data_IF_630550482633
#
_entry.id   IF_630550482633
#
_cell.length_a   1.000
_cell.length_b   1.000
_cell.length_c   1.000
_cell.angle_alpha   90.00
_cell.angle_beta   90.00
_cell.angle_gamma   90.00
#
_symmetry.space_group_name_H-M   'P 1'
#
loop_
_entity.id
_entity.type
_entity.pdbx_description
1 polymer ?
#
# COMPACT_ATOMS: atom_id res chain seq x y z
N UNK A 1 54.10 -35.46 -36.54
CA UNK A 1 53.61 -34.37 -35.75
C UNK A 1 52.18 -34.30 -35.53
N UNK A 2 52.02 -35.01 -34.13
CA UNK A 2 50.61 -34.50 -33.18
C UNK A 2 50.87 -34.59 -31.55
N UNK A 3 50.92 -33.30 -30.91
CA UNK A 3 50.84 -33.00 -29.93
C UNK A 3 49.62 -33.59 -29.42
N UNK A 4 49.64 -34.56 -28.15
CA UNK A 4 48.37 -35.06 -27.49
C UNK A 4 48.75 -34.59 -26.16
N UNK A 5 48.55 -33.38 -25.69
CA UNK A 5 48.32 -32.97 -23.71
C UNK A 5 48.31 -33.88 -23.25
N UNK A 6 48.77 -34.82 -22.22
CA UNK A 6 47.58 -35.30 -20.76
C UNK A 6 46.82 -34.42 -20.23
N UNK A 7 45.25 -34.90 -20.52
CA UNK A 7 44.12 -34.31 -19.39
C UNK A 7 44.64 -34.60 -17.48
N UNK A 8 44.70 -33.53 -17.57
CA UNK A 8 45.07 -33.11 -15.40
C UNK A 8 43.62 -33.09 -15.30
N UNK A 9 43.51 -34.11 -14.36
CA UNK A 9 41.90 -33.67 -13.28
C UNK A 9 42.61 -32.68 -12.12
N UNK A 10 41.37 -31.95 -12.41
CA UNK A 10 41.63 -30.55 -11.09
C UNK A 10 41.01 -31.59 -9.70
N UNK A 11 41.34 -31.00 -8.62
CA UNK A 11 40.75 -31.60 -7.81
C UNK A 11 39.17 -31.07 -7.08
N UNK A 12 38.59 -31.37 -6.33
CA UNK A 12 37.32 -31.32 -6.09
C UNK A 12 37.75 -29.86 -5.12
N UNK A 13 37.18 -28.65 -4.77
CA UNK A 13 37.19 -27.80 -3.89
C UNK A 13 35.84 -28.07 -2.72
N UNK A 14 35.77 -28.27 -1.64
CA UNK A 14 34.70 -27.97 -0.54
C UNK A 14 34.54 -26.43 -0.53
N UNK A 15 33.42 -26.42 -0.21
CA UNK A 15 32.69 -24.69 -0.14
C UNK A 15 32.05 -24.34 -1.38
N UNK A 16 30.83 -24.94 -1.92
CA UNK A 16 30.00 -24.15 -2.63
C UNK A 16 29.01 -24.00 -2.17
N UNK A 17 28.41 -22.29 -1.49
CA UNK A 17 27.58 -21.88 -0.80
C UNK A 17 26.40 -21.78 -2.32
N UNK A 18 25.35 -22.45 -1.85
CA UNK A 18 23.83 -22.86 -2.88
C UNK A 18 22.97 -21.62 -1.87
N UNK A 19 23.10 -20.53 -2.41
CA UNK A 19 21.80 -19.46 -2.01
C UNK A 19 20.40 -20.52 -2.14
N UNK A 20 19.95 -20.70 -1.08
CA UNK A 20 18.63 -21.26 -1.27
C UNK A 20 17.65 -19.77 -1.07
N UNK A 21 16.81 -19.10 -1.56
CA UNK A 21 15.98 -18.11 -1.54
C UNK A 21 14.63 -17.92 -0.39
N UNK A 22 15.07 -19.31 0.42
CA UNK A 22 14.10 -19.81 1.30
C UNK A 22 14.02 -19.06 3.13
N UNK A 23 15.12 -18.09 3.07
CA UNK A 23 15.47 -17.49 4.35
C UNK A 23 14.83 -16.42 4.10
N UNK A 24 14.48 -15.39 3.78
CA UNK A 24 13.96 -14.31 3.84
C UNK A 24 11.88 -14.31 4.36
N UNK A 25 11.75 -15.39 4.10
CA UNK A 25 10.15 -15.37 4.57
C UNK A 25 10.14 -15.36 6.40
N UNK A 26 11.36 -17.00 6.69
CA UNK A 26 10.99 -17.59 7.67
C UNK A 26 11.68 -15.85 8.80
N UNK A 27 12.24 -14.95 8.38
CA UNK A 27 12.52 -13.35 9.34
C UNK A 27 11.37 -13.02 9.14
N UNK A 28 10.83 -12.97 8.46
CA UNK A 28 9.48 -11.72 8.25
C UNK A 28 8.31 -12.54 9.39
N UNK A 29 8.45 -13.32 9.65
CA UNK A 29 7.24 -14.12 10.03
C UNK A 29 7.49 -14.18 11.82
N UNK A 30 8.48 -14.35 12.68
CA UNK A 30 9.08 -14.12 13.66
C UNK A 30 9.01 -12.81 14.32
N UNK A 31 9.20 -11.52 13.43
CA UNK A 31 9.17 -10.22 13.49
C UNK A 31 7.32 -9.83 13.77
N UNK A 32 6.83 -10.78 13.26
CA UNK A 32 5.29 -10.52 13.61
C UNK A 32 4.10 -10.93 14.62
N UNK A 33 5.29 -11.89 14.82
CA UNK A 33 4.93 -13.12 15.90
C UNK A 33 5.37 -12.21 17.58
N UNK A 34 6.33 -11.65 17.07
CA UNK A 34 6.57 -10.51 18.64
C UNK A 34 6.28 -9.51 18.91
N UNK A 35 5.93 -8.64 17.18
CA UNK A 35 4.68 -7.75 17.72
C UNK A 35 3.55 -7.91 18.28
N UNK A 36 2.87 -9.47 18.26
CA UNK A 36 0.97 -9.58 18.89
C UNK A 36 1.95 -10.02 20.42
N UNK A 37 2.72 -10.16 20.85
CA UNK A 37 3.14 -10.88 21.91
C UNK A 37 3.03 -9.58 23.22
N UNK A 38 3.95 -8.44 21.80
CA UNK A 38 4.35 -7.09 22.67
C UNK A 38 3.01 -6.35 22.82
N UNK A 39 1.87 -6.32 21.58
CA UNK A 39 0.68 -5.91 21.99
C UNK A 39 -0.42 -6.57 23.30
N UNK A 40 -0.47 -8.23 23.53
CA UNK A 40 -0.82 -8.67 24.32
C UNK A 40 -0.45 -8.42 25.77
N UNK A 41 0.65 -8.34 25.97
CA UNK A 41 1.00 -7.37 27.54
C UNK A 41 1.07 -5.93 27.96
N UNK A 42 0.68 -4.98 26.70
CA UNK A 42 0.35 -3.44 26.99
C UNK A 42 -1.48 -3.73 26.92
N UNK A 43 -1.67 -4.46 26.74
CA UNK A 43 -3.50 -4.66 26.98
C UNK A 43 -3.42 -5.00 28.28
N UNK A 44 -2.96 -6.13 28.82
CA UNK A 44 -3.07 -6.30 30.06
C UNK A 44 -2.71 -5.29 31.44
N UNK A 45 -2.35 -4.19 31.29
CA UNK A 45 -1.74 -3.46 32.44
C UNK A 45 -2.76 -2.70 32.52
N UNK A 46 -3.90 -2.15 31.42
CA UNK A 46 -4.78 -1.45 31.98
C UNK A 46 -6.41 -1.87 31.88
N UNK A 47 -6.90 -2.49 33.18
CA UNK A 47 -7.97 -2.48 33.61
C UNK A 47 -8.90 -1.85 34.84
N UNK A 48 -9.58 -1.63 34.87
CA UNK A 48 -10.59 -1.17 35.53
C UNK A 48 -11.11 -2.48 35.87
N UNK A 49 -11.69 -2.50 36.89
CA UNK A 49 -12.51 -3.81 37.08
C UNK A 49 -14.25 -4.29 37.00
N UNK A 50 -14.93 -3.20 37.34
CA UNK A 50 -16.39 -3.22 37.72
C UNK A 50 -16.99 -2.86 36.25
N UNK A 51 -16.58 -3.12 35.21
CA UNK A 51 -17.16 -3.22 33.75
C UNK A 51 -17.44 -3.49 32.86
N UNK A 52 -16.34 -5.06 33.65
CA UNK A 52 -16.00 -6.77 32.77
C UNK A 52 -16.84 -7.50 33.33
N UNK A 53 -17.88 -7.84 34.46
CA UNK A 53 -18.64 -8.56 34.94
C UNK A 53 -20.07 -8.13 34.17
N UNK A 54 -20.43 -7.10 33.80
CA UNK A 54 -21.61 -6.86 32.89
C UNK A 54 -21.16 -7.20 31.54
N UNK A 55 -20.42 -6.83 30.63
CA UNK A 55 -20.00 -7.24 29.71
C UNK A 55 -19.91 -8.95 29.18
N UNK A 56 -19.16 -9.61 30.52
CA UNK A 56 -19.05 -10.56 30.48
C UNK A 56 -20.12 -11.64 30.59
N UNK A 57 -21.05 -10.96 31.21
CA UNK A 57 -22.50 -12.04 31.57
C UNK A 57 -23.19 -11.09 29.91
N UNK A 58 -23.11 -10.49 29.56
CA UNK A 58 -24.11 -10.13 28.03
C UNK A 58 -23.45 -11.10 26.97
N UNK A 59 -21.85 -11.13 26.93
CA UNK A 59 -21.12 -11.85 25.87
C UNK A 59 -21.46 -13.27 26.38
N UNK A 60 -21.37 -14.06 27.60
CA UNK A 60 -21.91 -15.80 27.99
C UNK A 60 -23.39 -16.01 27.58
N UNK A 61 -24.58 -14.77 27.68
CA UNK A 61 -25.97 -14.85 27.12
C UNK A 61 -26.47 -14.88 25.80
N UNK A 62 -24.82 -14.15 25.02
CA UNK A 62 -25.01 -14.44 23.16
C UNK A 62 -24.38 -15.08 23.12
N UNK A 63 -23.27 -15.71 23.42
CA UNK A 63 -22.79 -17.44 23.34
C UNK A 63 -23.79 -18.06 23.31
N UNK A 64 -24.42 -18.45 24.46
CA UNK A 64 -25.30 -19.21 24.78
C UNK A 64 -26.64 -19.50 23.33
N UNK A 65 -26.96 -18.29 23.44
CA UNK A 65 -28.08 -18.15 22.38
C UNK A 65 -27.24 -18.43 21.21
N UNK A 66 -26.38 -17.92 20.42
CA UNK A 66 -25.36 -18.77 19.10
C UNK A 66 -25.20 -20.51 19.39
N UNK A 67 -24.95 -20.77 20.39
CA UNK A 67 -25.11 -22.33 20.66
C UNK A 67 -26.41 -23.00 20.07
N UNK A 68 -27.53 -22.54 20.51
CA UNK A 68 -28.94 -23.20 20.86
C UNK A 68 -28.90 -22.62 19.29
N UNK A 69 -28.93 -22.06 18.83
CA UNK A 69 -29.17 -21.60 17.27
C UNK A 69 -28.39 -22.63 16.15
N UNK A 70 -27.48 -23.03 16.43
CA UNK A 70 -26.16 -23.99 16.17
C UNK A 70 -26.66 -25.13 16.08
N UNK A 71 -27.18 -25.68 17.40
CA UNK A 71 -27.79 -26.83 17.23
C UNK A 71 -29.04 -27.15 16.79
N UNK A 72 -29.94 -25.93 16.56
CA UNK A 72 -30.90 -26.29 15.61
C UNK A 72 -30.79 -26.58 14.38
N UNK A 73 -29.94 -25.64 13.81
CA UNK A 73 -29.19 -25.65 12.47
C UNK A 73 -28.58 -27.17 11.89
N UNK A 74 -27.61 -27.83 12.87
CA UNK A 74 -27.55 -29.41 13.16
C UNK A 74 -28.27 -30.27 12.82
N UNK A 75 -29.21 -29.87 13.66
CA UNK A 75 -30.49 -30.99 13.99
C UNK A 75 -31.29 -30.88 12.14
N UNK A 76 -31.29 -29.86 11.72
CA UNK A 76 -31.83 -29.62 10.33
C UNK A 76 -30.80 -30.42 9.25
N UNK A 77 -29.63 -30.03 9.41
CA UNK A 77 -28.14 -30.86 8.70
C UNK A 77 -28.14 -32.47 8.77
N UNK A 78 -28.28 -33.23 9.88
CA UNK A 78 -28.43 -34.35 9.87
C UNK A 78 -29.82 -35.05 9.34
N UNK A 79 -30.58 -34.75 9.08
CA UNK A 79 -32.02 -34.75 8.12
C UNK A 79 -31.42 -35.00 6.63
N UNK A 80 -30.39 -34.09 6.20
CA UNK A 80 -29.95 -34.40 5.33
C UNK A 80 -28.87 -35.03 4.93
N UNK A 81 -28.76 -36.22 4.61
CA UNK A 81 -27.36 -37.10 4.65
C UNK A 81 -26.90 -37.34 2.86
N UNK A 82 -25.90 -36.55 3.03
CA UNK A 82 -24.96 -37.09 1.66
C UNK A 82 -23.49 -36.18 1.90
N UNK A 83 -22.39 -37.11 2.15
CA UNK A 83 -20.64 -37.09 2.65
C UNK A 83 -20.52 -35.98 0.88
N UNK A 84 -19.26 -35.83 1.44
CA UNK A 84 -18.66 -34.44 0.54
C UNK A 84 -17.92 -35.31 -0.47
N UNK A 85 -17.89 -35.37 -1.83
CA UNK A 85 -17.12 -35.30 -2.49
C UNK A 85 -15.92 -33.96 -3.07
N UNK A 86 -14.70 -34.55 -2.68
CA UNK A 86 -13.70 -33.02 -2.95
C UNK A 86 -13.95 -32.29 -4.47
N UNK A 87 -14.49 -32.64 -5.44
CA UNK A 87 -14.69 -31.83 -6.56
C UNK A 87 -15.82 -30.70 -6.73
N UNK A 88 -16.88 -30.54 -5.60
CA UNK A 88 -17.75 -29.74 -5.90
C UNK A 88 -17.81 -28.43 -4.61
N UNK A 89 -16.77 -28.64 -4.24
CA UNK A 89 -16.20 -27.26 -3.94
C UNK A 89 -15.11 -26.32 -4.51
N UNK A 90 -14.71 -26.95 -5.08
CA UNK A 90 -13.41 -26.24 -6.49
C UNK A 90 -14.60 -25.86 -7.64
N UNK A 91 -15.66 -26.97 -7.91
CA UNK A 91 -16.45 -26.44 -8.97
C UNK A 91 -17.68 -25.47 -8.60
N UNK A 92 -17.90 -25.28 -7.79
CA UNK A 92 -18.53 -23.59 -6.80
C UNK A 92 -17.87 -22.89 -7.25
N UNK A 93 -16.30 -23.12 -6.29
CA UNK A 93 -15.52 -21.82 -6.30
C UNK A 93 -15.48 -21.32 -7.71
N UNK A 94 -15.38 -22.61 -8.59
CA UNK A 94 -14.98 -22.12 -10.18
C UNK A 94 -16.10 -21.16 -10.74
N UNK A 95 -17.57 -21.76 -10.73
CA UNK A 95 -18.61 -20.57 -10.73
C UNK A 95 -18.65 -19.40 -10.23
N UNK A 96 -18.36 -19.47 -8.81
CA UNK A 96 -18.39 -17.97 -8.67
C UNK A 96 -17.28 -17.28 -8.45
N UNK A 97 -16.31 -17.40 -9.07
CA UNK A 97 -14.99 -16.48 -9.75
C UNK A 97 -15.95 -16.19 -11.41
N UNK A 98 -16.25 -17.66 -11.96
CA UNK A 98 -16.95 -17.26 -13.18
C UNK A 98 -18.22 -16.43 -13.48
N UNK A 99 -19.07 -16.25 -12.74
CA UNK A 99 -19.78 -15.38 -12.58
C UNK A 99 -19.94 -13.84 -11.58
N UNK A 100 -18.39 -13.79 -10.75
CA UNK A 100 -17.86 -12.26 -9.84
C UNK A 100 -16.71 -11.78 -11.11
N UNK A 101 -16.27 -12.60 -11.94
CA UNK A 101 -15.17 -12.20 -13.11
C UNK A 101 -15.57 -11.49 -14.61
N UNK A 102 -15.68 -10.42 -14.60
CA UNK A 102 -16.15 -9.94 -15.86
C UNK A 102 -14.97 -10.16 -16.76
N UNK A 103 -15.06 -10.91 -17.74
CA UNK A 103 -13.96 -11.25 -18.48
C UNK A 103 -13.51 -10.52 -19.73
N UNK A 104 -14.27 -9.50 -20.07
CA UNK A 104 -14.20 -8.46 -21.25
C UNK A 104 -13.35 -7.36 -20.37
N UNK A 105 -13.71 -7.13 -18.97
CA UNK A 105 -13.42 -6.04 -18.23
C UNK A 105 -11.68 -6.50 -17.25
N UNK A 106 -12.20 -7.87 -17.50
CA UNK A 106 -10.82 -8.50 -16.25
C UNK A 106 -11.40 -8.00 -14.77
N UNK A 107 -12.11 -7.84 -14.67
CA UNK A 107 -12.21 -7.55 -12.99
C UNK A 107 -13.25 -8.65 -12.29
N UNK A 108 -13.26 -8.53 -10.82
CA UNK A 108 -13.93 -9.12 -10.15
C UNK A 108 -15.45 -8.21 -9.76
N UNK A 109 -16.32 -8.20 -9.87
CA UNK A 109 -17.89 -7.64 -9.84
C UNK A 109 -18.54 -7.15 -8.10
N UNK A 110 -17.35 -8.01 -7.31
CA UNK A 110 -17.74 -8.14 -5.85
C UNK A 110 -17.08 -6.67 -5.13
N UNK A 111 -15.94 -6.30 -5.86
CA UNK A 111 -15.53 -5.20 -5.46
C UNK A 111 -14.72 -4.23 -6.84
N UNK A 112 -15.64 -3.38 -7.44
CA UNK A 112 -15.30 -2.19 -8.07
C UNK A 112 -13.37 -2.02 -7.90
N UNK A 113 -12.91 -2.83 -8.57
CA UNK A 113 -11.79 -2.40 -8.58
C UNK A 113 -11.27 -1.44 -9.90
N UNK A 114 -12.37 -0.25 -10.11
CA UNK A 114 -12.00 0.39 -11.40
C UNK A 114 -12.03 1.80 -9.74
N UNK A 115 -11.85 1.52 -8.75
CA UNK A 115 -12.07 2.40 -7.99
C UNK A 115 -10.80 3.73 -8.03
N UNK A 116 -10.73 4.87 -8.25
CA UNK A 116 -9.93 6.05 -8.23
C UNK A 116 -9.17 5.89 -6.62
N UNK A 117 -9.20 5.46 -6.01
CA UNK A 117 -8.86 5.61 -4.39
C UNK A 117 -7.54 5.83 -4.27
N UNK A 118 -7.00 6.76 -3.61
CA UNK A 118 -6.07 7.35 -3.17
C UNK A 118 -5.30 6.51 -1.64
N UNK A 119 -4.29 6.59 -1.54
CA UNK A 119 -3.42 6.50 -0.54
C UNK A 119 -2.33 7.58 -0.36
N UNK A 120 -1.74 7.07 1.28
CA UNK A 120 -0.88 8.55 1.87
C UNK A 120 -0.44 7.65 2.51
N UNK A 121 1.33 8.15 2.41
CA UNK A 121 2.09 7.91 3.34
C UNK A 121 2.50 8.81 4.36
N UNK A 122 3.04 8.87 5.77
CA UNK A 122 2.99 7.74 6.47
C UNK A 122 1.77 7.16 6.87
N UNK A 123 1.60 6.22 7.14
CA UNK A 123 0.24 5.64 7.76
C UNK A 123 -0.14 6.54 9.09
N UNK A 124 -1.22 6.49 9.71
CA UNK A 124 -1.57 8.25 10.39
C UNK A 124 -2.87 6.77 11.05
N UNK A 125 -2.98 6.74 12.27
CA UNK A 125 -4.76 6.69 12.54
C UNK A 125 -5.12 7.32 12.27
N UNK A 126 -6.45 7.36 11.87
CA UNK A 126 -7.71 8.03 11.76
C UNK A 126 -7.11 9.25 10.83
N UNK A 127 -6.00 9.09 10.13
CA UNK A 127 -5.37 10.18 8.95
C UNK A 127 -5.01 11.30 9.87
N UNK A 128 -5.02 11.00 11.49
CA UNK A 128 -4.40 12.56 12.15
C UNK A 128 -2.96 12.55 12.33
N UNK A 129 -2.51 13.57 11.84
CA UNK A 129 -0.86 13.89 12.04
C UNK A 129 -0.74 14.45 12.85
N UNK A 130 -0.23 14.60 14.23
CA UNK A 130 0.02 15.07 15.34
C UNK A 130 1.19 14.87 15.89
N UNK A 131 1.52 15.72 15.92
CA UNK A 131 3.41 15.57 16.70
C UNK A 131 4.06 17.33 17.11
N UNK A 132 4.57 17.33 18.07
CA UNK A 132 5.52 18.14 18.39
C UNK A 132 6.96 18.07 17.81
N UNK A 133 7.53 19.40 17.13
CA UNK A 133 8.93 19.92 16.22
C UNK A 133 9.68 18.89 17.32
N UNK A 134 9.61 19.49 18.86
CA UNK A 134 10.87 19.56 19.29
C UNK A 134 10.85 18.60 20.00
N UNK A 135 9.97 17.28 20.36
CA UNK A 135 9.74 16.51 20.68
C UNK A 135 10.07 15.23 19.70
N UNK A 136 11.24 14.90 19.29
CA UNK A 136 11.39 13.31 18.42
C UNK A 136 10.44 12.20 18.56
N UNK A 137 10.36 11.28 19.61
CA UNK A 137 9.61 10.44 19.71
C UNK A 137 8.10 10.61 19.38
N UNK A 138 7.63 12.01 19.00
CA UNK A 138 6.36 11.98 18.62
C UNK A 138 6.11 12.02 17.06
N UNK A 139 7.15 11.92 16.27
CA UNK A 139 7.22 11.96 14.59
C UNK A 139 8.39 11.05 14.07
N UNK A 140 8.90 10.33 15.10
CA UNK A 140 9.72 9.28 14.47
C UNK A 140 9.32 8.16 13.77
N UNK A 141 8.07 7.61 14.30
CA UNK A 141 7.42 6.83 14.10
C UNK A 141 7.32 6.98 12.46
N UNK A 142 6.93 8.25 12.20
CA UNK A 142 6.02 8.41 11.07
C UNK A 142 7.38 8.35 9.62
N UNK A 143 8.71 8.85 9.99
CA UNK A 143 9.55 8.78 9.93
C UNK A 143 10.40 7.25 9.37
N UNK A 144 10.15 6.30 10.20
CA UNK A 144 10.48 4.79 10.30
C UNK A 144 9.35 4.55 9.26
N UNK A 145 8.24 4.52 8.86
CA UNK A 145 7.23 4.26 8.37
C UNK A 145 7.51 4.80 7.16
N UNK A 146 7.72 5.86 6.79
CA UNK A 146 8.59 6.83 5.66
C UNK A 146 9.63 6.13 4.76
N UNK A 147 10.46 5.63 5.63
CA UNK A 147 12.05 4.97 4.98
C UNK A 147 11.98 3.47 4.83
N UNK A 148 11.12 3.00 5.85
CA UNK A 148 10.60 1.53 5.36
C UNK A 148 10.04 1.36 4.21
N UNK A 149 9.12 2.10 3.55
CA UNK A 149 8.41 2.27 3.03
C UNK A 149 9.01 2.54 1.76
N UNK A 150 9.86 3.20 1.39
CA UNK A 150 10.91 3.65 0.17
C UNK A 150 11.77 3.01 0.17
N UNK A 151 12.16 2.18 0.82
CA UNK A 151 13.22 0.67 0.56
C UNK A 151 12.89 0.25 -0.80
N UNK A 152 11.73 0.13 -1.17
CA UNK A 152 11.62 -0.80 -2.92
C UNK A 152 11.50 0.54 -3.84
N UNK A 153 11.97 1.73 -3.35
CA UNK A 153 12.14 2.84 -4.51
C UNK A 153 13.38 3.29 -4.76
N UNK A 154 14.74 2.66 -3.74
CA UNK A 154 15.81 3.02 -4.10
C UNK A 154 16.59 2.84 -5.30
N UNK A 155 17.21 3.34 -5.95
CA UNK A 155 17.66 4.18 -7.06
C UNK A 155 18.89 2.78 -7.79
N UNK A 156 19.31 2.36 -6.83
CA UNK A 156 19.91 1.18 -6.97
C UNK A 156 18.98 -0.19 -7.85
N UNK A 157 18.25 -0.09 -7.06
CA UNK A 157 17.48 -1.65 -6.87
C UNK A 157 16.13 -0.99 -8.22
N UNK A 158 15.43 0.28 -8.59
CA UNK A 158 14.95 0.56 -9.54
C UNK A 158 16.14 0.15 -10.97
N UNK A 159 17.05 0.66 -10.93
CA UNK A 159 18.00 0.13 -12.02
C UNK A 159 18.39 -1.14 -12.89
N UNK A 160 18.64 -1.97 -11.59
CA UNK A 160 18.54 -3.37 -11.61
C UNK A 160 17.31 -4.09 -12.04
N UNK A 161 16.13 -3.59 -11.68
CA UNK A 161 14.71 -4.47 -12.02
C UNK A 161 13.81 -4.42 -13.05
N UNK A 162 14.29 -2.52 -13.02
CA UNK A 162 13.07 -1.64 -13.64
C UNK A 162 14.23 -1.19 -14.91
N UNK A 163 13.52 -0.92 -15.99
CA UNK A 163 13.79 -0.41 -17.21
C UNK A 163 13.40 1.80 -17.25
N UNK A 164 13.77 2.28 -17.97
CA UNK A 164 13.62 4.09 -18.10
C UNK A 164 13.30 3.94 -19.21
N UNK A 165 11.80 4.43 -19.08
CA UNK A 165 10.60 4.45 -20.02
C UNK A 165 10.77 6.13 -20.32
N UNK A 166 10.45 6.27 -21.50
CA UNK A 166 9.84 8.13 -22.27
C UNK A 166 8.89 8.30 -21.70
N UNK A 167 9.13 9.59 -20.86
CA UNK A 167 8.39 10.30 -20.00
C UNK A 167 7.18 11.17 -20.83
N UNK A 168 5.88 11.34 -20.23
CA UNK A 168 4.79 12.13 -20.68
C UNK A 168 4.01 10.87 -22.12
N UNK A 169 4.63 10.09 -22.26
CA UNK A 169 3.72 8.75 -23.03
C UNK A 169 3.57 7.72 -22.48
N UNK A 170 2.52 6.57 -22.97
CA UNK A 170 2.32 5.41 -22.45
C UNK A 170 3.53 4.45 -22.36
N UNK A 171 3.14 3.95 -21.72
CA UNK A 171 4.68 2.68 -21.82
C UNK A 171 3.56 1.64 -22.11
N UNK A 172 3.26 1.24 -23.47
CA UNK A 172 2.31 0.11 -24.07
C UNK A 172 3.53 -0.86 -24.42
N UNK A 173 3.37 -1.71 -23.86
CA UNK A 173 4.27 -3.19 -24.29
C UNK A 173 3.18 -3.83 -25.01
N UNK A 174 3.62 -4.08 -26.43
CA UNK A 174 3.02 -5.44 -27.02
C UNK A 174 3.39 -7.00 -26.47
N UNK A 175 2.36 -8.41 -27.13
CA UNK A 175 3.08 -9.36 -27.08
C UNK A 175 1.45 -9.87 -25.97
N UNK A 176 1.82 -11.56 -25.82
CA UNK A 176 0.81 -12.08 -25.45
C UNK A 176 0.31 -11.50 -24.06
N UNK A 177 -0.92 -11.78 -23.31
CA UNK A 177 -1.25 -11.53 -22.21
C UNK A 177 -1.18 -12.15 -20.79
N UNK A 178 -0.46 -13.28 -21.09
CA UNK A 178 0.74 -14.18 -20.00
C UNK A 178 1.98 -13.85 -20.23
N UNK A 179 2.52 -12.56 -21.00
CA UNK A 179 3.69 -12.33 -21.02
C UNK A 179 4.06 -11.56 -19.64
N UNK A 180 5.29 -11.82 -19.30
CA UNK A 180 6.14 -10.72 -18.30
C UNK A 180 6.17 -9.64 -18.89
N UNK A 181 5.45 -8.16 -18.44
CA UNK A 181 5.81 -7.10 -18.64
C UNK A 181 6.88 -6.37 -17.96
N UNK A 182 7.72 -5.32 -18.42
CA UNK A 182 8.59 -4.38 -17.88
C UNK A 182 7.97 -3.42 -17.43
N UNK A 183 8.99 -3.42 -16.35
CA UNK A 183 8.38 -2.12 -15.03
C UNK A 183 9.27 -0.59 -15.52
N UNK A 184 8.20 0.45 -15.52
CA UNK A 184 8.98 1.75 -15.09
C UNK A 184 9.68 1.80 -13.92
N UNK A 185 10.78 2.37 -14.21
CA UNK A 185 12.05 3.18 -12.72
C UNK A 185 10.87 3.81 -11.94
N UNK A 186 10.83 4.12 -10.98
CA UNK A 186 10.65 5.50 -10.47
C UNK A 186 11.49 5.43 -9.01
N UNK A 187 12.36 6.34 -9.09
CA UNK A 187 13.46 6.21 -7.97
C UNK A 187 13.03 6.98 -7.21
N UNK A 188 14.02 7.34 -5.87
CA UNK A 188 13.82 7.35 -4.61
C UNK A 188 14.28 9.28 -4.28
N UNK A 189 15.19 9.14 -5.41
CA UNK A 189 15.51 10.72 -5.87
C UNK A 189 14.73 11.55 -6.42
N UNK A 190 13.53 10.85 -7.27
CA UNK A 190 13.12 12.06 -7.86
C UNK A 190 11.74 12.81 -6.90
N UNK A 191 12.11 12.18 -5.24
CA UNK A 191 10.89 13.04 -4.00
C UNK A 191 12.19 14.05 -3.36
N UNK A 192 13.19 14.21 -3.83
CA UNK A 192 14.19 15.61 -4.13
C UNK A 192 14.03 15.17 -2.26
N UNK A 193 13.87 16.75 -1.27
CA UNK A 193 13.60 16.42 -0.27
C UNK A 193 13.12 15.48 0.76
N UNK A 194 11.93 14.82 0.27
CA UNK A 194 11.09 14.22 0.84
C UNK A 194 11.72 12.95 0.48
N UNK A 195 12.85 12.88 -0.33
CA UNK A 195 13.13 10.85 -0.52
C UNK A 195 13.98 10.34 1.10
N UNK A 196 13.90 11.05 1.90
CA UNK A 196 14.93 10.83 2.95
C UNK A 196 16.60 10.93 3.29
N UNK A 197 16.78 11.32 1.44
CA UNK A 197 18.76 11.26 0.90
C UNK A 197 19.02 12.52 1.72
N UNK A 198 18.55 13.53 1.31
CA UNK A 198 19.32 14.42 2.06
C UNK A 198 18.52 15.14 3.02
N UNK A 199 17.42 14.75 3.39
CA UNK A 199 16.48 15.32 5.16
C UNK A 199 16.28 13.78 5.48
N UNK A 200 16.64 12.85 5.89
CA UNK A 200 16.22 11.71 6.45
C UNK A 200 15.42 11.66 7.57
N UNK A 201 15.10 12.67 7.91
CA UNK A 201 13.60 13.37 8.91
C UNK A 201 12.20 13.50 8.04
N UNK A 202 12.49 13.69 7.05
CA UNK A 202 11.32 13.80 5.49
C UNK A 202 10.63 15.26 6.46
N UNK A 203 11.33 16.35 7.05
CA UNK A 203 10.72 18.03 6.88
C UNK A 203 10.30 17.55 8.61
N UNK A 204 10.23 16.37 9.28
CA UNK A 204 9.12 16.23 10.59
C UNK A 204 10.16 17.06 11.65
N UNK A 205 11.02 16.82 11.40
CA UNK A 205 12.03 17.83 12.94
C UNK A 205 12.24 19.50 12.57
N UNK A 206 11.62 20.16 11.46
CA UNK A 206 11.33 21.27 11.04
C UNK A 206 10.19 21.94 11.10
N UNK A 207 9.25 20.84 11.17
CA UNK A 207 7.55 21.36 10.92
C UNK A 207 7.20 21.26 9.79
N UNK A 208 7.79 20.67 9.13
CA UNK A 208 7.96 20.65 7.30
C UNK A 208 7.48 19.47 6.72
N UNK A 209 6.38 18.71 7.23
CA UNK A 209 6.03 17.39 7.14
C UNK A 209 6.06 17.02 5.45
N UNK A 210 6.51 16.12 5.24
CA UNK A 210 6.38 15.48 3.75
C UNK A 210 5.44 14.10 4.04
N UNK A 211 4.48 14.44 2.94
CA UNK A 211 3.29 13.47 2.94
C UNK A 211 3.38 13.03 1.30
N UNK A 212 3.90 11.19 1.00
CA UNK A 212 3.86 10.48 0.40
C UNK A 212 1.75 10.45 -0.40
N UNK A 213 1.67 10.65 -1.50
CA UNK A 213 0.22 10.26 -2.16
C UNK A 213 1.11 9.10 -3.25
N UNK A 214 -0.16 7.98 -3.16
CA UNK A 214 -0.10 6.89 -4.06
C UNK A 214 -1.21 6.53 -4.41
N UNK A 215 -1.02 6.58 -6.20
CA UNK A 215 -2.41 6.14 -6.91
C UNK A 215 -2.93 4.61 -6.30
N UNK A 216 -4.46 4.10 -6.33
CA UNK A 216 -4.14 2.66 -6.76
C UNK A 216 -3.89 1.88 -8.15
N UNK A 217 -3.50 0.82 -8.05
CA UNK A 217 -3.39 0.14 -9.37
C UNK A 217 -4.20 -0.20 -9.85
N UNK A 218 -4.92 0.04 -11.31
CA UNK A 218 -5.72 -0.41 -11.94
C UNK A 218 -5.78 -0.68 -12.88
N UNK A 219 -5.69 -1.94 -13.63
CA UNK A 219 -5.36 -2.94 -14.58
C UNK A 219 -6.23 -2.14 -15.83
N UNK A 220 -5.17 -1.90 -17.06
CA UNK A 220 -5.28 -1.51 -18.59
C UNK A 220 -5.81 0.45 -17.98
N UNK A 221 -5.81 0.54 -17.12
CA UNK A 221 -5.83 2.20 -16.73
C UNK A 221 -5.40 2.88 -17.73
N UNK A 222 -5.91 3.96 -18.41
CA UNK A 222 -5.25 4.92 -19.20
C UNK A 222 -6.10 6.08 -18.82
N UNK A 223 -5.47 7.73 -18.42
CA UNK A 223 -5.82 8.68 -18.25
C UNK A 223 -6.41 9.20 -19.66
N UNK A 224 -7.36 9.71 -19.42
CA UNK A 224 -8.04 10.02 -21.28
C UNK A 224 -7.52 11.03 -21.67
N UNK A 225 -7.64 11.20 -22.86
CA UNK A 225 -6.30 12.11 -23.86
C UNK A 225 -5.28 12.28 -23.95
N UNK A 226 -4.14 11.27 -22.86
CA UNK A 226 -3.10 11.39 -22.41
C UNK A 226 -2.65 12.18 -22.05
N UNK A 227 -3.64 13.36 -21.34
CA UNK A 227 -3.34 14.34 -19.97
C UNK A 227 -2.81 13.46 -18.50
N UNK A 228 -2.12 13.74 -17.54
CA UNK A 228 -1.27 13.33 -16.68
C UNK A 228 -2.06 13.29 -15.57
N UNK A 229 -2.64 12.49 -14.49
CA UNK A 229 -3.59 12.58 -13.20
C UNK A 229 -2.65 13.59 -12.64
N UNK A 230 -3.38 14.90 -12.15
CA UNK A 230 -2.50 15.81 -11.15
C UNK A 230 -3.14 15.67 -9.95
N UNK A 231 -2.24 16.22 -9.27
CA UNK A 231 -2.40 16.37 -7.38
C UNK A 231 -2.73 17.44 -7.29
N UNK A 232 -3.81 17.84 -6.32
CA UNK A 232 -4.05 19.15 -5.77
C UNK A 232 -4.21 19.06 -4.43
N UNK A 233 -3.87 19.88 -3.49
CA UNK A 233 -4.17 20.20 -1.79
C UNK A 233 -4.67 21.50 -1.80
N UNK A 234 -5.57 21.63 -1.21
CA UNK A 234 -5.99 22.33 0.00
C UNK A 234 -6.46 22.79 1.26
N UNK A 235 -6.79 23.60 1.95
CA UNK A 235 -7.53 23.61 3.23
C UNK A 235 -8.89 22.80 2.80
N UNK A 236 -9.71 22.06 3.64
CA UNK A 236 -10.97 21.58 3.61
C UNK A 236 -11.79 22.39 3.53
N UNK A 237 -11.81 22.87 5.19
CA UNK A 237 -12.67 23.77 6.37
C UNK A 237 -11.96 24.52 6.89
N UNK A 238 -11.94 25.95 7.02
CA UNK A 238 -10.86 26.66 7.97
C UNK A 238 -10.78 27.93 6.52
N UNK A 239 -9.41 28.81 7.30
CA UNK A 239 -8.60 29.98 6.33
C UNK A 239 -7.96 29.24 5.45
N UNK A 240 -8.24 29.53 4.20
CA UNK A 240 -7.44 29.25 2.80
C UNK A 240 -5.80 29.69 3.12
N UNK A 241 -5.77 30.35 3.84
CA UNK A 241 -3.87 30.97 4.69
C UNK A 241 -3.17 30.04 5.68
N UNK A 242 -4.61 28.95 6.13
CA UNK A 242 -3.98 27.83 7.07
C UNK A 242 -2.68 27.20 6.14
N UNK A 243 -2.83 27.33 5.22
CA UNK A 243 -1.75 26.64 4.07
C UNK A 243 -1.33 27.60 3.02
N UNK A 244 -0.17 28.23 3.20
CA UNK A 244 0.71 29.52 2.43
C UNK A 244 1.48 28.55 1.11
N UNK A 245 2.10 27.72 1.74
CA UNK A 245 2.84 26.92 0.81
C UNK A 245 2.55 25.05 0.78
N UNK A 246 2.98 24.90 -0.21
CA UNK A 246 2.91 23.24 -0.85
C UNK A 246 3.77 23.31 -1.94
N UNK A 247 5.02 22.43 -1.84
CA UNK A 247 5.76 22.03 -2.44
C UNK A 247 5.20 20.30 -2.77
N UNK A 248 5.92 20.21 -4.18
CA UNK A 248 4.92 18.76 -4.77
C UNK A 248 6.51 18.52 -5.43
N UNK A 249 6.64 17.27 -5.19
CA UNK A 249 7.55 15.85 -6.08
C UNK A 249 6.85 15.11 -6.37
N UNK A 250 7.48 15.00 -7.65
CA UNK A 250 7.93 15.77 -8.72
C UNK A 250 7.40 17.04 -9.06
N UNK A 251 8.12 17.98 -9.31
CA UNK A 251 7.31 19.12 -9.26
C UNK A 251 6.19 19.58 -10.37
N UNK A 252 6.01 18.12 -11.41
CA UNK A 252 4.67 18.73 -12.15
C UNK A 252 3.09 18.32 -10.97
N UNK A 253 3.80 17.82 -9.99
CA UNK A 253 2.52 17.35 -9.51
C UNK A 253 1.66 16.21 -10.31
N UNK A 254 2.24 15.40 -10.29
CA UNK A 254 1.44 14.24 -11.33
C UNK A 254 1.87 13.31 -11.56
N UNK A 255 0.72 12.15 -12.02
CA UNK A 255 1.31 11.29 -11.73
C UNK A 255 2.03 10.97 -13.61
N UNK A 256 3.16 10.57 -13.67
CA UNK A 256 3.38 10.59 -15.47
C UNK A 256 2.88 9.61 -16.32
N UNK A 257 2.24 9.57 -17.48
CA UNK A 257 1.88 8.65 -18.68
C UNK A 257 2.43 7.57 -18.61
N UNK A 258 3.98 7.34 -18.54
CA UNK A 258 4.88 6.06 -18.68
C UNK A 258 4.31 5.05 -17.54
N UNK A 259 3.75 5.26 -16.23
CA UNK A 259 3.55 4.36 -14.98
C UNK A 259 2.22 3.61 -15.86
N UNK A 260 1.54 4.07 -17.03
CA UNK A 260 0.55 3.49 -17.44
C UNK A 260 -0.15 3.07 -18.93
N UNK A 261 -0.58 1.93 -19.37
CA UNK A 261 -1.29 1.09 -18.31
C UNK A 261 -0.38 0.15 -16.94
N UNK A 262 -1.07 -0.39 -16.14
CA UNK A 262 -0.56 -1.52 -15.42
C UNK A 262 -1.55 -2.84 -16.08
N UNK A 263 -0.38 -3.58 -15.55
CA UNK A 263 -0.96 -5.27 -16.71
C UNK A 263 -1.16 -6.09 -15.42
N UNK A 264 -1.32 -5.43 -14.40
CA UNK A 264 -1.51 -6.46 -13.05
C UNK A 264 -0.53 -7.39 -12.34
N UNK A 265 -0.74 -7.83 -11.36
CA UNK A 265 0.36 -8.52 -10.45
C UNK A 265 1.29 -9.61 -10.68
N UNK A 266 0.33 -10.14 -11.50
CA UNK A 266 1.04 -11.84 -12.06
C UNK A 266 1.82 -11.64 -13.22
N UNK A 267 1.56 -10.68 -13.89
CA UNK A 267 2.27 -10.38 -15.25
C UNK A 267 3.67 -9.03 -15.35
N UNK A 268 2.99 -8.25 -14.40
CA UNK A 268 3.64 -6.49 -14.05
C UNK A 268 4.60 -6.90 -12.56
N UNK A 269 5.40 -7.80 -12.55
CA UNK A 269 5.82 -8.34 -10.99
C UNK A 269 6.55 -7.22 -10.63
N UNK A 270 7.03 -6.64 -11.11
CA UNK A 270 8.44 -5.62 -10.52
C UNK A 270 8.00 -3.96 -10.49
N UNK A 271 6.86 -3.89 -10.49
CA UNK A 271 5.74 -2.56 -11.14
C UNK A 271 5.36 -1.64 -9.37
N UNK A 272 6.05 -0.83 -10.10
CA UNK A 272 6.39 -0.24 -9.19
C UNK A 272 5.68 1.57 -9.14
N UNK A 273 5.07 1.69 -8.48
CA UNK A 273 3.91 2.67 -8.35
C UNK A 273 4.65 4.43 -8.23
N UNK A 274 3.88 4.77 -9.42
CA UNK A 274 4.53 6.41 -9.24
C UNK A 274 4.26 7.19 -8.02
N UNK A 275 4.63 8.03 -7.22
CA UNK A 275 4.61 8.59 -5.98
C UNK A 275 4.01 9.97 -6.26
N UNK A 276 3.88 10.74 -5.45
CA UNK A 276 3.75 12.36 -5.37
C UNK A 276 4.05 12.87 -3.92
N UNK A 277 5.05 13.22 -3.59
CA UNK A 277 5.29 14.10 -2.22
C UNK A 277 4.35 15.02 -2.15
N UNK A 278 4.11 15.60 -1.20
CA UNK A 278 3.78 17.04 -0.80
C UNK A 278 4.79 17.33 0.30
N UNK A 279 5.39 18.20 0.45
CA UNK A 279 5.92 18.88 1.38
C UNK A 279 5.37 20.16 1.74
N UNK A 280 4.96 20.24 3.22
CA UNK A 280 4.06 21.38 3.65
C UNK A 280 5.05 22.28 4.22
N UNK A 281 5.84 23.11 3.34
CA UNK A 281 6.80 24.36 3.51
C UNK A 281 6.13 25.21 4.78
N UNK A 282 5.10 25.61 4.73
CA UNK A 282 4.68 26.82 5.34
C UNK A 282 2.95 26.40 5.92
N UNK A 283 2.55 25.84 6.93
CA UNK A 283 1.58 25.38 7.65
C UNK A 283 1.49 26.21 8.86
N UNK A 284 -0.14 26.83 9.47
CA UNK A 284 -0.01 27.23 10.41
C UNK A 284 0.12 26.03 11.57
N UNK A 285 0.81 26.57 12.67
CA UNK A 285 1.49 26.09 13.96
C UNK A 285 0.33 25.83 15.41
N UNK A 286 0.48 24.74 16.19
CA UNK A 286 -0.23 25.09 17.39
C UNK A 286 -2.03 24.74 17.08
N UNK A 287 -3.00 24.45 15.84
CA UNK A 287 -3.69 24.09 15.18
C UNK A 287 -3.83 22.85 14.34
N UNK A 288 -5.07 22.48 14.54
CA UNK A 288 -5.34 21.21 13.55
C UNK A 288 -6.13 21.72 12.28
N UNK A 289 -5.58 21.66 10.98
CA UNK A 289 -5.52 21.95 9.76
C UNK A 289 -6.03 20.64 8.92
N UNK A 290 -6.99 20.92 8.79
CA UNK A 290 -8.18 19.39 7.94
C UNK A 290 -7.68 20.12 6.03
N UNK A 291 -7.04 19.33 5.90
CA UNK A 291 -6.29 19.25 4.26
C UNK A 291 -6.97 18.40 3.38
N UNK A 292 -7.75 18.81 2.18
CA UNK A 292 -7.87 17.89 1.77
C UNK A 292 -7.25 17.13 -0.21
N UNK A 293 -6.45 16.84 0.14
CA UNK A 293 -6.09 16.60 -1.62
C UNK A 293 -6.90 15.27 -2.76
N UNK A 294 -6.81 16.10 -3.89
CA UNK A 294 -7.50 15.64 -4.89
C UNK A 294 -6.52 15.23 -6.22
N UNK A 295 -7.03 13.92 -6.71
CA UNK A 295 -6.76 13.78 -8.05
C UNK A 295 -7.72 14.70 -9.25
N UNK A 296 -6.68 15.47 -9.72
CA UNK A 296 -7.38 16.07 -11.29
C UNK A 296 -6.66 15.54 -12.82
N UNK A 297 -8.11 15.20 -13.05
CA UNK A 297 -7.71 13.99 -14.50
C UNK A 297 -9.14 14.21 -15.11
N UNK A 298 -9.33 14.08 -16.60
CA UNK A 298 -10.89 13.71 -17.20
C UNK A 298 -11.28 11.89 -16.41
N UNK A 299 -12.32 12.14 -16.02
CA UNK A 299 -13.11 10.66 -15.98
C UNK A 299 -12.92 10.26 -14.40
N UNK A 300 -12.04 11.39 -13.68
CA UNK A 300 -11.61 10.73 -12.27
C UNK A 300 -12.79 11.26 -11.20
N UNK A 301 -13.73 10.47 -10.73
CA UNK A 301 -14.49 10.83 -9.49
C UNK A 301 -14.09 11.49 -8.18
N UNK A 302 -14.76 12.02 -8.14
CA UNK A 302 -14.11 13.33 -6.39
C UNK A 302 -14.90 13.18 -5.47
N UNK A 303 -16.15 13.09 -5.82
CA UNK A 303 -17.70 13.44 -5.33
C UNK A 303 -18.35 11.95 -4.71
N UNK A 304 -18.06 11.33 -4.27
CA UNK A 304 -18.19 10.12 -3.65
C UNK A 304 -18.42 10.58 -2.02
N UNK A 305 -19.66 10.67 -1.40
CA UNK A 305 -19.67 11.11 -0.27
C UNK A 305 -19.38 9.67 0.97
N UNK A 306 -19.69 8.96 0.69
CA UNK A 306 -19.36 7.31 0.96
C UNK A 306 -18.45 6.73 1.07
N UNK A 307 -17.22 7.31 0.20
CA UNK A 307 -15.85 6.97 0.48
C UNK A 307 -15.05 8.12 0.04
N UNK A 308 -14.48 8.35 0.82
CA UNK A 308 -13.07 9.37 1.41
C UNK A 308 -12.04 9.26 0.41
N UNK A 309 -11.53 8.16 0.18
CA UNK A 309 -10.59 8.12 -0.60
C UNK A 309 -10.74 7.58 -2.19
N UNK A 310 -11.88 7.81 -2.31
CA UNK A 310 -12.05 8.19 -4.05
C UNK A 310 -11.70 9.09 -4.75
N UNK A 311 -10.81 8.78 -5.52
CA UNK A 311 -10.08 10.70 -6.34
C UNK A 311 -9.56 11.81 -5.54
N UNK A 312 -9.93 11.32 -4.08
CA UNK A 312 -9.42 12.41 -2.65
C UNK A 312 -9.17 12.01 -1.64
N UNK A 313 -8.36 12.49 -0.74
CA UNK A 313 -8.35 11.91 0.72
C UNK A 313 -8.13 13.33 1.12
N UNK A 314 -9.03 13.17 2.56
CA UNK A 314 -8.71 14.25 3.64
C UNK A 314 -8.14 13.70 5.16
N UNK A 315 -6.94 14.10 5.34
CA UNK A 315 -6.29 14.09 6.41
C UNK A 315 -6.00 15.37 7.23
N UNK A 316 -6.15 15.20 8.71
CA UNK A 316 -5.56 16.52 9.62
C UNK A 316 -4.07 16.75 9.79
N UNK A 317 -3.37 17.83 9.54
CA UNK A 317 -2.49 18.17 10.38
C UNK A 317 -2.26 19.43 11.77
N UNK A 318 -1.87 18.43 12.52
CA UNK A 318 -1.69 19.41 13.78
C UNK A 318 -0.07 19.44 13.98
N UNK A 319 0.44 20.56 13.71
CA UNK A 319 2.26 20.89 14.06
C UNK A 319 2.52 21.63 15.36
N UNK A 320 2.38 21.08 16.79
CA UNK A 320 3.27 21.57 17.88
C UNK A 320 4.33 22.14 17.85
N UNK A 321 4.73 23.12 18.61
CA UNK A 321 6.67 23.36 18.45
C UNK A 321 7.17 23.98 20.27
#
# INVERSE_FOLDING_TARGET
MRRQLRSRRAPASPYGYRYRLDDQDEVNQNYLADEEEEAEEEARVMVVPDLEEEEEEEEEEEEEEEEEEIEEEEKEEEKGQGQPTGNAWWQKWQIVNEYLWDPEKRMSLARTGQSWRVMIRPFAHSLNFNFNVSEPDTWQHYVISLNGFLQGYNDSLQEEMNVDCPPGQYFIQDGDEDEDKKACQFKRSFLKNCSGLEDPTFGYSTGQPCILLKMNRIVGFRPELGDPVKVSCKVQRGDENDIRSINYYPESASFDLRYYPYYGKLTHVNYTSPLVAMHFTDVVKNQAVPVQCQLKGKGIINDVINDRFVGRVIFTLNIET
#
